data_IF_782059370173
#
_entry.id   IF_782059370173
#
_cell.length_a   1.000
_cell.length_b   1.000
_cell.length_c   1.000
_cell.angle_alpha   90.00
_cell.angle_beta   90.00
_cell.angle_gamma   90.00
#
_symmetry.space_group_name_H-M   'P 1'
#
loop_
_entity.id
_entity.type
_entity.pdbx_description
1 polymer ?
#
# COMPACT_ATOMS: atom_id res chain seq x y z
N UNK A 1 -34.76 -1.97 -29.07
CA UNK A 1 -34.02 -2.50 -27.75
C UNK A 1 -32.82 -1.10 -27.60
N UNK A 2 -32.71 -0.45 -26.23
CA UNK A 2 -31.52 0.49 -26.78
C UNK A 2 -30.46 -0.19 -26.02
N UNK A 3 -29.11 0.31 -26.59
CA UNK A 3 -28.19 -0.53 -25.56
C UNK A 3 -27.93 0.18 -24.63
N UNK A 4 -27.76 -0.75 -23.80
CA UNK A 4 -27.41 -0.08 -22.32
C UNK A 4 -26.31 0.31 -22.27
N UNK A 5 -25.64 1.96 -22.46
CA UNK A 5 -24.89 2.31 -22.03
C UNK A 5 -23.94 1.81 -21.11
N UNK A 6 -22.56 1.15 -21.19
CA UNK A 6 -21.89 0.50 -20.93
C UNK A 6 -20.57 1.85 -19.47
N UNK A 7 -21.87 1.36 -18.09
CA UNK A 7 -21.04 2.80 -17.31
C UNK A 7 -19.50 2.55 -17.46
N UNK A 8 -18.65 3.57 -17.80
CA UNK A 8 -17.16 3.72 -17.35
C UNK A 8 -16.48 3.63 -15.93
N UNK A 9 -15.92 2.23 -15.65
CA UNK A 9 -15.36 2.40 -14.07
C UNK A 9 -14.95 3.61 -13.40
N UNK A 10 -15.15 4.15 -12.30
CA UNK A 10 -14.94 5.36 -11.43
C UNK A 10 -13.61 4.50 -10.98
N UNK A 11 -12.58 5.84 -11.25
CA UNK A 11 -11.08 5.43 -10.85
C UNK A 11 -11.07 5.36 -9.46
N UNK A 12 -10.20 5.10 -8.84
CA UNK A 12 -9.66 4.98 -7.48
C UNK A 12 -8.68 4.88 -7.18
N UNK A 13 -7.69 5.48 -6.54
CA UNK A 13 -6.11 5.52 -6.01
C UNK A 13 -6.15 5.36 -4.63
N UNK A 14 -4.58 4.53 -4.38
CA UNK A 14 -4.81 3.98 -3.22
C UNK A 14 -3.22 3.82 -3.63
N UNK A 15 -2.47 3.57 -2.07
CA UNK A 15 -0.96 3.47 -1.67
C UNK A 15 -0.73 2.80 -0.50
N UNK A 16 0.58 2.23 -0.27
CA UNK A 16 0.92 1.29 0.97
C UNK A 16 2.46 0.99 0.66
N UNK A 17 2.40 0.27 1.91
CA UNK A 17 4.00 0.05 2.12
C UNK A 17 3.88 -1.27 1.85
N UNK A 18 5.36 -2.12 1.57
CA UNK A 18 5.99 -3.62 1.94
C UNK A 18 6.58 -3.25 2.81
N UNK A 19 6.73 -3.36 4.27
CA UNK A 19 7.81 -3.09 5.21
C UNK A 19 8.41 -4.55 5.36
N UNK A 20 9.89 -4.42 4.99
CA UNK A 20 10.86 -5.19 5.82
C UNK A 20 11.73 -4.94 7.00
N UNK A 21 12.03 -6.15 7.83
CA UNK A 21 12.98 -5.84 8.79
C UNK A 21 14.69 -6.75 8.52
N UNK A 22 15.49 -5.77 8.81
CA UNK A 22 16.74 -6.96 8.67
C UNK A 22 16.71 -8.05 10.03
N UNK A 23 17.37 -9.03 10.11
CA UNK A 23 17.89 -10.24 10.99
C UNK A 23 19.45 -9.68 11.24
N UNK A 24 19.42 -10.37 12.58
CA UNK A 24 21.25 -10.23 12.73
C UNK A 24 22.00 -11.66 11.55
N UNK A 25 21.39 -12.47 11.20
CA UNK A 25 21.67 -13.48 10.30
C UNK A 25 21.09 -12.89 8.71
N UNK A 26 21.31 -11.53 8.52
CA UNK A 26 21.28 -10.61 7.37
C UNK A 26 19.84 -11.19 6.42
N UNK A 27 19.77 -12.42 6.93
CA UNK A 27 17.79 -12.09 6.33
C UNK A 27 16.72 -11.19 6.19
N UNK A 28 16.06 -11.22 5.67
CA UNK A 28 15.01 -10.21 5.63
C UNK A 28 13.73 -10.64 5.94
N UNK A 29 12.75 -10.05 7.08
CA UNK A 29 11.45 -10.58 7.83
C UNK A 29 10.56 -8.96 7.07
N UNK A 30 9.27 -9.98 6.49
CA UNK A 30 8.04 -8.99 5.58
C UNK A 30 6.91 -9.07 6.69
N UNK A 31 6.46 -7.87 6.51
CA UNK A 31 5.08 -7.62 7.23
C UNK A 31 4.17 -7.61 7.14
N UNK A 32 3.55 -8.39 6.71
CA UNK A 32 1.86 -8.48 6.99
C UNK A 32 1.14 -8.24 7.88
N UNK A 33 -0.38 -7.57 7.65
CA UNK A 33 -1.32 -7.40 8.78
C UNK A 33 -2.33 -7.73 8.24
N UNK A 34 -3.22 -7.92 8.98
CA UNK A 34 -4.81 -8.31 9.08
C UNK A 34 -5.77 -7.80 9.03
N UNK A 35 -6.46 -7.28 7.75
CA UNK A 35 -7.65 -6.40 7.60
C UNK A 35 -9.36 -6.77 8.85
N UNK A 36 -9.68 -6.27 8.66
CA UNK A 36 -11.04 -6.33 9.37
C UNK A 36 -12.23 -7.57 8.38
N UNK A 37 -11.59 -7.64 7.05
CA UNK A 37 -12.21 -9.05 6.47
C UNK A 37 -11.67 -10.27 6.88
N UNK A 38 -10.36 -10.13 7.46
CA UNK A 38 -9.87 -11.30 8.07
C UNK A 38 -8.80 -12.06 7.19
N UNK A 39 -8.24 -10.98 6.31
CA UNK A 39 -7.16 -11.31 5.28
C UNK A 39 -6.06 -10.38 5.33
N UNK A 40 -4.86 -11.52 4.87
CA UNK A 40 -3.73 -11.07 5.25
C UNK A 40 -2.98 -10.60 3.83
N UNK A 41 -2.02 -8.92 4.52
CA UNK A 41 -2.17 -8.50 3.19
C UNK A 41 -1.28 -6.74 3.74
N UNK A 42 -0.88 -5.98 3.04
CA UNK A 42 -0.30 -4.92 3.00
C UNK A 42 -0.58 -3.77 3.36
N UNK A 43 -0.25 -2.89 4.39
CA UNK A 43 -0.98 -1.47 4.88
C UNK A 43 -0.84 -0.85 3.67
N UNK A 44 -2.32 -0.15 3.60
CA UNK A 44 -2.87 0.39 2.54
C UNK A 44 -3.92 1.75 2.67
N UNK A 45 -3.97 2.23 1.99
CA UNK A 45 -5.10 3.42 1.67
C UNK A 45 -5.84 4.10 1.01
N UNK A 46 -6.46 5.00 1.25
CA UNK A 46 -6.91 6.16 -0.26
C UNK A 46 -5.99 7.04 -0.32
N UNK A 47 -5.21 8.09 -1.31
CA UNK A 47 -4.78 9.23 -1.04
C UNK A 47 -5.93 10.19 -0.57
N UNK A 48 -5.20 11.29 0.10
CA UNK A 48 -6.47 12.60 0.36
C UNK A 48 -6.00 13.31 -0.73
N UNK A 49 -6.74 14.51 -0.51
CA UNK A 49 -6.50 15.87 -1.11
C UNK A 49 -5.54 15.93 -1.79
N UNK A 50 -4.88 16.38 -2.83
CA UNK A 50 -3.55 17.04 -3.22
C UNK A 50 -2.10 16.09 -2.22
N UNK A 51 -2.61 14.86 -1.97
CA UNK A 51 -1.58 13.58 -1.39
C UNK A 51 -0.63 13.24 -2.73
N UNK A 52 0.42 12.84 -2.48
CA UNK A 52 1.31 11.94 -3.59
C UNK A 52 0.81 10.65 -2.95
N UNK A 53 1.04 9.86 -3.90
CA UNK A 53 1.27 8.29 -3.29
C UNK A 53 2.56 7.90 -2.85
N UNK A 54 3.46 8.90 -2.58
CA UNK A 54 4.32 8.11 -1.66
C UNK A 54 4.04 8.97 -0.07
N UNK A 55 3.58 10.04 0.15
CA UNK A 55 3.07 9.97 1.36
C UNK A 55 2.14 9.45 1.67
N UNK A 56 1.11 9.33 1.00
CA UNK A 56 0.15 7.96 1.57
C UNK A 56 0.53 7.05 1.63
N UNK A 57 1.25 6.34 0.93
CA UNK A 57 2.16 4.77 1.81
C UNK A 57 2.71 5.19 3.03
N UNK A 58 3.52 6.52 2.95
CA UNK A 58 3.67 6.11 4.33
C UNK A 58 2.68 6.36 5.51
N UNK A 59 2.04 7.62 5.37
CA UNK A 59 1.33 7.90 6.55
C UNK A 59 0.30 6.57 6.51
N UNK A 60 -0.40 5.76 5.16
CA UNK A 60 -1.37 4.49 5.88
C UNK A 60 -0.54 3.26 6.28
N UNK A 61 0.69 3.29 6.30
CA UNK A 61 1.38 2.27 6.66
C UNK A 61 1.93 2.71 8.25
N UNK A 62 2.03 4.23 8.39
CA UNK A 62 2.10 4.44 9.96
C UNK A 62 1.09 4.52 10.63
N UNK A 63 -0.12 4.77 10.04
CA UNK A 63 -1.41 4.90 10.72
C UNK A 63 -2.10 3.55 11.15
N UNK A 64 -1.63 2.11 10.15
CA UNK A 64 -2.12 0.92 9.93
C UNK A 64 -1.08 -0.17 11.03
N UNK A 65 0.19 -0.09 11.20
CA UNK A 65 0.83 -0.71 11.76
C UNK A 65 1.67 0.32 13.30
N UNK A 66 1.54 1.58 13.47
CA UNK A 66 2.01 2.26 14.19
C UNK A 66 3.69 2.76 14.37
N UNK A 67 4.44 1.59 13.06
CA UNK A 67 5.91 2.12 12.89
C UNK A 67 5.75 3.69 12.63
N UNK A 68 6.87 4.17 13.23
CA UNK A 68 7.15 5.68 12.62
C UNK A 68 8.24 5.92 12.71
N UNK A 69 9.32 4.56 12.68
CA UNK A 69 10.66 4.99 11.90
C UNK A 69 11.00 4.08 10.42
N UNK A 70 9.85 4.65 9.45
CA UNK A 70 10.06 3.98 8.18
C UNK A 70 11.46 4.86 7.79
N UNK A 71 11.96 3.93 6.73
CA UNK A 71 13.23 4.07 5.94
C UNK A 71 12.46 3.61 4.54
N UNK A 72 12.25 4.62 3.85
CA UNK A 72 11.53 4.25 2.27
C UNK A 72 12.76 4.18 1.67
N UNK A 73 12.88 3.40 0.87
CA UNK A 73 13.66 2.18 -0.32
C UNK A 73 13.38 2.73 -1.37
N UNK A 74 12.20 3.02 -1.75
CA UNK A 74 11.60 3.46 -3.14
C UNK A 74 10.62 2.54 -3.82
N UNK A 75 9.57 3.31 -5.14
CA UNK A 75 8.61 2.28 -5.72
C UNK A 75 8.74 0.78 -5.77
N UNK A 76 7.97 -0.29 -5.58
CA UNK A 76 8.02 -1.45 -6.17
C UNK A 76 7.29 -1.76 -7.55
N UNK A 77 6.30 -1.13 -7.47
CA UNK A 77 5.69 -1.27 -8.59
C UNK A 77 3.90 -0.62 -8.36
N UNK A 78 2.86 -0.13 -9.38
CA UNK A 78 1.59 -0.22 -9.13
C UNK A 78 1.33 -1.18 -9.84
N UNK A 79 -0.31 -1.85 -8.92
CA UNK A 79 -1.05 -3.49 -9.65
C UNK A 79 -2.13 -2.48 -9.85
N UNK A 80 -3.21 -2.98 -10.51
CA UNK A 80 -4.82 -2.56 -10.76
C UNK A 80 -5.30 -3.45 -11.43
N UNK A 81 -7.12 -3.66 -10.61
CA UNK A 81 -7.92 -4.04 -10.97
C UNK A 81 -9.42 -3.92 -11.07
N UNK A 82 -9.83 -4.66 -11.23
CA UNK A 82 -11.41 -3.64 -11.20
C UNK A 82 -12.55 -5.05 -10.37
N UNK A 83 -13.60 -3.90 -9.46
CA UNK A 83 -14.58 -4.38 -8.75
C UNK A 83 -15.52 -4.10 -8.91
N UNK A 84 -16.88 -4.63 -8.25
CA UNK A 84 -17.98 -4.05 -7.75
C UNK A 84 -17.94 -3.65 -6.42
N UNK A 85 -18.84 -2.67 -5.90
CA UNK A 85 -18.89 -2.53 -4.74
C UNK A 85 -20.12 -1.34 -4.76
N UNK A 86 -21.33 -1.77 -3.79
CA UNK A 86 -22.19 -0.81 -3.52
C UNK A 86 -23.10 -0.01 -5.06
N UNK A 87 -23.22 -1.17 -5.78
CA UNK A 87 -23.26 -0.77 -7.59
C UNK A 87 -22.65 -0.43 -8.04
N UNK A 88 -21.24 0.74 -7.61
CA UNK A 88 -20.62 1.16 -8.54
C UNK A 88 -19.80 0.21 -8.89
N UNK A 89 -18.99 0.45 -10.31
CA UNK A 89 -18.05 -0.09 -10.95
C UNK A 89 -16.62 0.33 -11.11
N UNK A 90 -15.81 -0.02 -10.06
CA UNK A 90 -14.45 0.64 -9.79
C UNK A 90 -13.39 -0.14 -10.32
N UNK A 91 -12.35 0.73 -11.03
CA UNK A 91 -11.07 0.60 -11.31
C UNK A 91 -10.04 1.18 -10.49
N UNK A 92 -9.45 0.09 -9.57
CA UNK A 92 -8.54 0.60 -8.85
C UNK A 92 -7.12 0.49 -8.72
N UNK A 93 -6.26 1.44 -9.03
CA UNK A 93 -4.67 1.31 -8.99
C UNK A 93 -3.87 1.16 -7.55
N UNK A 94 -3.40 0.85 -7.13
CA UNK A 94 -2.42 0.60 -5.78
C UNK A 94 -0.86 0.78 -6.15
N UNK A 95 -0.30 1.83 -5.42
CA UNK A 95 0.83 2.21 -5.69
C UNK A 95 1.63 1.42 -4.31
N UNK A 96 2.74 0.84 -4.46
CA UNK A 96 3.34 0.34 -3.43
C UNK A 96 4.35 0.68 -3.47
N UNK A 97 5.39 0.88 -2.06
CA UNK A 97 6.71 1.19 -1.84
C UNK A 97 6.93 0.01 -0.92
N UNK A 98 8.58 0.13 -1.44
CA UNK A 98 9.54 -0.38 0.20
C UNK A 98 9.85 0.70 0.82
N UNK A 99 9.68 -0.04 2.40
CA UNK A 99 10.05 0.26 3.56
C UNK A 99 11.00 -0.48 4.21
N UNK A 100 12.03 -0.10 5.16
CA UNK A 100 12.32 -0.68 5.88
C UNK A 100 11.92 -0.12 7.50
N UNK A 101 12.08 -1.03 8.45
CA UNK A 101 11.85 -0.44 9.96
C UNK A 101 12.93 -1.23 10.71
N UNK A 102 13.69 -0.15 11.47
CA UNK A 102 14.46 -1.05 12.41
C UNK A 102 13.57 -1.24 13.53
N UNK A 103 12.49 -0.74 13.78
CA UNK A 103 12.05 -1.48 15.28
C UNK A 103 10.96 -2.55 14.99
N UNK A 104 10.70 -3.51 15.94
CA UNK A 104 9.78 -5.00 15.82
C UNK A 104 8.71 -4.65 15.87
N UNK A 105 8.43 -3.72 16.88
CA UNK A 105 6.97 -3.72 17.81
C UNK A 105 5.94 -2.80 16.78
N UNK A 106 5.30 -3.79 16.28
CA UNK A 106 3.68 -3.35 15.40
C UNK A 106 2.60 -3.27 16.77
N UNK A 107 2.35 -1.83 16.65
CA UNK A 107 0.93 -2.12 17.34
C UNK A 107 -0.47 -1.74 16.54
N UNK A 108 -1.29 -2.84 15.97
CA UNK A 108 -2.75 -3.09 14.93
C UNK A 108 -2.92 -1.99 15.34
N UNK A 109 -3.32 -1.03 14.63
CA UNK A 109 -4.44 0.35 15.03
C UNK A 109 -5.95 -0.54 14.59
N UNK A 110 -6.27 -1.09 15.97
CA UNK A 110 -8.35 -1.13 15.79
C UNK A 110 -8.65 -0.40 15.78
N UNK A 111 -8.77 0.72 15.40
CA UNK A 111 -9.25 2.37 15.10
C UNK A 111 -9.59 1.88 13.26
N UNK A 112 -8.70 1.49 12.71
CA UNK A 112 -8.29 1.30 11.35
C UNK A 112 -8.78 0.01 10.87
N UNK A 113 -9.33 -1.26 11.85
CA UNK A 113 -10.00 -2.23 11.81
C UNK A 113 -8.59 -3.20 11.75
N UNK A 114 -8.03 -2.73 11.86
CA UNK A 114 -6.48 -3.94 11.56
C UNK A 114 -6.24 -5.16 13.11
N UNK A 115 -6.54 -6.11 12.84
CA UNK A 115 -6.73 -6.93 13.79
C UNK A 115 -5.26 -7.61 14.40
N UNK A 116 -4.70 -7.83 13.65
CA UNK A 116 -3.14 -8.78 13.98
C UNK A 116 -2.27 -8.31 13.00
N UNK A 117 -0.94 -8.51 13.07
CA UNK A 117 0.05 -9.00 12.18
C UNK A 117 1.16 -10.09 12.39
N UNK A 118 1.81 -9.71 11.36
CA UNK A 118 3.24 -11.08 10.90
C UNK A 118 4.09 -10.88 10.66
N UNK A 119 5.46 -11.07 11.10
CA UNK A 119 6.58 -11.00 10.34
C UNK A 119 7.27 -12.13 10.24
N UNK A 120 7.17 -12.44 8.65
CA UNK A 120 7.34 -13.76 7.85
C UNK A 120 8.76 -13.74 7.10
N UNK A 121 9.40 -14.57 7.20
CA UNK A 121 9.96 -14.65 5.86
C UNK A 121 9.53 -14.48 4.48
N UNK A 122 10.22 -14.64 3.33
CA UNK A 122 9.14 -14.44 1.83
C UNK A 122 8.66 -15.20 1.36
N UNK A 123 9.08 -16.24 1.95
CA UNK A 123 8.71 -18.00 1.70
C UNK A 123 6.96 -17.76 2.52
N UNK A 124 6.89 -17.84 3.83
CA UNK A 124 5.84 -17.59 4.55
C UNK A 124 5.01 -16.74 3.88
N UNK A 125 5.57 -15.32 3.56
CA UNK A 125 4.46 -14.23 3.33
C UNK A 125 4.18 -14.73 2.03
N UNK A 126 4.64 -15.11 1.00
CA UNK A 126 3.73 -15.46 -0.11
C UNK A 126 2.44 -16.55 0.29
N UNK A 127 3.39 -17.27 0.82
CA UNK A 127 1.76 -18.23 1.52
C UNK A 127 1.06 -17.76 2.12
N UNK A 128 1.15 -16.81 3.30
CA UNK A 128 0.14 -16.29 4.11
C UNK A 128 -0.99 -15.25 3.16
N UNK A 129 -0.34 -14.84 2.40
CA UNK A 129 -0.99 -13.53 1.54
C UNK A 129 -2.41 -14.02 0.56
N UNK A 130 -3.38 -13.07 1.10
CA UNK A 130 -4.63 -13.53 1.00
C UNK A 130 -5.13 -12.97 -0.67
N UNK A 131 -4.12 -12.00 -1.35
CA UNK A 131 -4.66 -11.41 -2.67
C UNK A 131 -3.26 -11.88 -3.35
N UNK A 132 -4.05 -12.50 -4.61
CA UNK A 132 -3.09 -13.16 -5.93
C UNK A 132 -2.52 -12.23 -6.51
N UNK A 133 -3.00 -10.66 -6.99
CA UNK A 133 -2.63 -9.82 -7.67
C UNK A 133 -1.44 -9.15 -6.57
N UNK A 134 -1.27 -9.27 -5.12
CA UNK A 134 -0.29 -8.69 -4.45
C UNK A 134 1.21 -9.61 -4.61
N UNK A 135 0.94 -11.06 -4.98
CA UNK A 135 2.11 -11.86 -5.23
C UNK A 135 3.14 -11.22 -5.79
N UNK A 136 2.82 -10.68 -7.05
CA UNK A 136 4.26 -9.88 -7.72
C UNK A 136 4.85 -9.15 -6.70
N UNK A 137 3.75 -8.10 -6.06
CA UNK A 137 5.04 -7.14 -5.61
C UNK A 137 5.14 -7.34 -4.55
N UNK A 138 5.12 -8.50 -3.82
CA UNK A 138 6.32 -9.17 -2.54
C UNK A 138 7.23 -9.83 -3.15
N UNK A 139 6.61 -10.65 -4.27
CA UNK A 139 7.99 -11.52 -4.97
C UNK A 139 9.56 -10.21 -5.30
N UNK A 140 8.70 -8.51 -5.81
CA UNK A 140 9.72 -7.22 -6.24
C UNK A 140 10.00 -6.95 -4.94
N UNK A 141 9.20 -6.79 -3.94
CA UNK A 141 9.89 -6.34 -2.64
C UNK A 141 11.62 -7.24 -1.83
N UNK A 142 10.66 -8.09 -2.24
CA UNK A 142 12.14 -9.66 -1.88
C UNK A 142 13.86 -9.29 -2.64
N UNK A 143 12.95 -9.22 -3.37
CA UNK A 143 14.61 -9.25 -4.61
C UNK A 143 15.17 -7.34 -4.18
N UNK A 144 14.62 -6.66 -4.42
CA UNK A 144 15.00 -5.13 -3.66
C UNK A 144 15.49 -5.39 -2.16
N UNK A 145 14.64 -5.99 -1.14
CA UNK A 145 15.17 -6.08 0.06
C UNK A 145 16.77 -6.67 0.11
N UNK A 146 16.44 -8.46 -0.57
CA UNK A 146 17.69 -8.77 -0.96
C UNK A 146 18.76 -7.87 -1.21
N UNK A 147 19.02 -6.95 -2.17
CA UNK A 147 19.89 -6.36 -2.55
C UNK A 147 20.57 -5.25 -1.79
N UNK A 148 19.36 -4.61 -0.66
CA UNK A 148 20.00 -4.03 0.37
C UNK A 148 20.43 -4.27 1.42
N UNK A 149 19.85 -5.45 1.69
CA UNK A 149 20.81 -6.94 3.02
C UNK A 149 21.74 -6.98 2.59
N UNK A 150 22.07 -7.26 1.38
CA UNK A 150 23.74 -7.68 0.41
C UNK A 150 24.48 -6.57 1.04
N UNK A 151 23.98 -5.57 0.18
CA UNK A 151 24.94 -4.00 -0.16
C UNK A 151 25.22 -3.67 1.56
N UNK A 152 24.22 -3.41 2.65
CA UNK A 152 23.84 -2.94 4.34
C UNK A 152 24.70 -3.46 5.30
N UNK A 153 25.82 -4.72 4.46
CA UNK A 153 26.29 -5.35 5.86
C UNK A 153 27.76 -4.47 6.53
N UNK A 154 28.14 -3.55 5.77
CA UNK A 154 28.82 -2.03 6.65
C UNK A 154 28.30 -0.99 6.82
N UNK A 155 27.06 -0.08 6.61
CA UNK A 155 26.73 0.92 7.00
C UNK A 155 25.31 1.06 7.70
N UNK A 156 25.32 2.14 8.85
CA UNK A 156 24.44 2.00 9.33
C UNK A 156 23.34 3.05 8.84
N UNK A 157 22.08 2.43 8.99
CA UNK A 157 20.83 3.12 8.19
C UNK A 157 21.06 4.46 7.97
N UNK A 158 20.21 5.34 7.31
CA UNK A 158 20.48 6.66 7.35
C UNK A 158 19.06 7.00 7.49
N UNK A 159 18.46 8.21 8.39
CA UNK A 159 17.24 8.35 8.82
C UNK A 159 16.86 9.22 7.16
N UNK A 160 15.59 8.72 6.84
CA UNK A 160 15.06 9.42 6.04
C UNK A 160 15.02 10.42 5.79
N UNK A 161 15.17 11.66 4.54
CA UNK A 161 15.60 12.67 4.26
C UNK A 161 13.56 13.08 3.90
N UNK A 162 12.87 14.35 4.46
CA UNK A 162 11.57 14.53 4.22
C UNK A 162 11.50 14.28 2.68
N UNK A 163 9.95 13.77 2.43
CA UNK A 163 9.45 13.59 1.13
C UNK A 163 10.16 14.47 0.08
N UNK A 164 10.95 13.85 -0.75
CA UNK A 164 11.45 14.83 -2.26
C UNK A 164 10.21 14.21 -3.10
N UNK A 165 9.75 15.53 -3.98
CA UNK A 165 8.66 15.46 -4.94
C UNK A 165 9.18 14.08 -6.12
N UNK A 166 8.52 13.15 -5.98
CA UNK A 166 8.87 11.36 -7.09
C UNK A 166 8.65 12.61 -8.59
N UNK A 167 9.91 12.52 -9.12
CA UNK A 167 9.67 13.51 -10.66
C UNK A 167 9.52 12.05 -11.51
N UNK A 168 9.23 10.68 -11.18
CA UNK A 168 9.32 9.68 -12.30
C UNK A 168 7.77 9.19 -12.26
N UNK A 169 6.61 9.54 -11.27
CA UNK A 169 5.01 9.33 -11.44
C UNK A 169 4.57 10.30 -12.37
N UNK A 170 3.84 10.02 -13.68
CA UNK A 170 2.84 10.86 -14.02
C UNK A 170 2.14 11.50 -13.36
N UNK A 171 1.89 12.88 -13.27
CA UNK A 171 1.34 13.86 -12.40
C UNK A 171 -0.27 13.14 -12.55
N UNK A 172 -0.63 12.67 -11.41
CA UNK A 172 -2.07 12.68 -11.27
C UNK A 172 -2.83 13.67 -12.38
N UNK A 173 -3.40 13.53 -13.53
CA UNK A 173 -4.05 14.26 -14.09
C UNK A 173 -5.18 15.01 -13.15
N UNK A 174 -5.02 16.09 -12.92
CA UNK A 174 -6.72 17.21 -12.40
C UNK A 174 -7.49 16.16 -12.85
N UNK A 175 -8.67 16.21 -12.49
CA UNK A 175 -10.02 15.83 -12.38
C UNK A 175 -10.80 16.81 -13.04
N UNK A 176 -11.32 17.24 -14.17
CA UNK A 176 -12.03 18.39 -14.76
C UNK A 176 -12.83 18.49 -13.38
N UNK A 177 -13.04 19.97 -12.70
CA UNK A 177 -14.52 20.38 -11.58
C UNK A 177 -15.70 20.34 -12.52
N UNK A 178 -16.08 19.44 -12.51
CA UNK A 178 -17.76 19.29 -13.58
C UNK A 178 -18.76 18.22 -12.84
N UNK A 179 -19.50 18.24 -11.81
CA UNK A 179 -20.94 17.63 -12.19
C UNK A 179 -21.46 18.03 -10.49
N UNK A 180 -22.28 18.80 -10.07
CA UNK A 180 -23.35 19.08 -9.12
C UNK A 180 -23.68 17.81 -8.50
N UNK A 181 -23.61 18.09 -7.35
CA UNK A 181 -24.74 17.14 -6.31
C UNK A 181 -25.81 18.15 -6.71
N UNK A 182 -26.77 16.87 -7.46
CA UNK A 182 -27.90 16.61 -7.22
C UNK A 182 -28.61 15.61 -5.87
N UNK A 183 -28.90 16.17 -4.79
CA UNK A 183 -29.69 15.36 -3.64
C UNK A 183 -30.93 14.86 -4.50
N UNK A 184 -31.11 13.16 -4.23
CA UNK A 184 -32.57 12.87 -4.45
C UNK A 184 -32.40 12.51 -2.81
N UNK A 185 -33.97 12.71 -2.71
CA UNK A 185 -34.43 12.32 -1.46
C UNK A 185 -35.64 11.52 -1.68
N UNK A 186 -35.25 10.44 -1.31
CA UNK A 186 -36.81 9.46 -1.02
C UNK A 186 -36.29 7.78 -0.50
N UNK A 187 -36.79 8.33 0.68
CA UNK A 187 -36.56 7.44 2.47
C UNK A 187 -37.85 6.85 1.94
N UNK A 188 -38.11 5.73 1.98
CA UNK A 188 -38.96 5.09 2.59
C UNK A 188 -38.59 3.50 2.42
#
# INVERSE_FOLDING_TARGET
MHPKKKRKPEREVSAGGIVFRRQPDQSARFLLIRDPYEHWGFPKGHLEHEETPTAAATRETEEETGLTDLILHGPIRIIDWHFRFRGRYIHKFCHFFLYESPAADVVPQAEEGITDYKWLTLEEALETLSYDNARGVLKRAGEMARTLVAVGAGRPPRRTPAPVADPALPAVLALPEDAGVSADPDTR
#
